data_IF_704406673257
#
_entry.id   IF_704406673257
#
_cell.length_a   1.000
_cell.length_b   1.000
_cell.length_c   1.000
_cell.angle_alpha   90.00
_cell.angle_beta   90.00
_cell.angle_gamma   90.00
#
_symmetry.space_group_name_H-M   'P 1'
#
loop_
_entity.id
_entity.type
_entity.pdbx_description
1 polymer ?
#
# COMPACT_ATOMS: atom_id res chain seq x y z
N UNK A 1 2.49 -23.29 11.25
CA UNK A 1 2.70 -23.49 9.85
C UNK A 1 4.20 -22.29 9.29
N UNK A 2 5.36 -23.07 9.02
CA UNK A 2 5.78 -22.06 8.02
C UNK A 2 5.12 -21.27 7.15
N UNK A 3 5.36 -19.94 6.80
CA UNK A 3 4.32 -19.19 6.08
C UNK A 3 5.23 -19.47 4.72
N UNK A 4 4.66 -19.72 3.60
CA UNK A 4 5.14 -19.62 2.50
C UNK A 4 5.94 -18.45 1.81
N UNK A 5 7.12 -18.59 0.67
CA UNK A 5 7.96 -17.68 0.52
C UNK A 5 7.16 -16.42 -0.64
N UNK A 6 7.36 -15.20 0.00
CA UNK A 6 6.17 -14.65 -0.67
C UNK A 6 6.39 -14.67 -2.19
N UNK A 7 5.42 -14.54 -3.36
CA UNK A 7 5.48 -14.62 -4.45
C UNK A 7 6.37 -13.46 -5.09
N UNK A 8 7.42 -13.48 -5.98
CA UNK A 8 8.11 -12.62 -6.94
C UNK A 8 7.69 -12.70 -8.34
N UNK A 9 7.31 -10.68 -8.35
CA UNK A 9 7.06 -10.43 -9.75
C UNK A 9 7.99 -9.82 -10.17
N UNK A 10 8.28 -9.41 -11.33
CA UNK A 10 9.27 -8.16 -12.06
C UNK A 10 8.32 -7.33 -11.41
N UNK A 11 6.97 -6.79 -11.60
CA UNK A 11 6.51 -5.41 -11.76
C UNK A 11 4.93 -5.71 -11.00
N UNK A 12 4.70 -4.82 -10.23
CA UNK A 12 3.14 -4.69 -9.54
C UNK A 12 2.53 -3.11 -9.83
N UNK A 13 1.31 -3.80 -10.87
CA UNK A 13 0.67 -1.94 -11.34
C UNK A 13 -0.48 -2.15 -10.09
N UNK A 14 -0.64 -0.95 -9.03
CA UNK A 14 -1.76 -1.29 -8.32
C UNK A 14 -2.13 0.59 -8.46
N UNK A 15 -3.56 0.42 -8.84
CA UNK A 15 -4.67 1.74 -8.69
C UNK A 15 -5.64 1.60 -8.30
N UNK A 16 -6.30 2.93 -7.90
CA UNK A 16 -7.21 3.25 -7.60
C UNK A 16 -7.74 2.79 -5.67
N UNK A 17 -6.37 2.64 -5.19
CA UNK A 17 -6.17 2.19 -4.08
C UNK A 17 -7.27 3.32 -3.45
N UNK A 18 -7.35 4.45 -3.03
CA UNK A 18 -8.04 5.28 -2.46
C UNK A 18 -7.67 5.52 -0.67
N UNK A 19 -6.70 5.43 -0.26
CA UNK A 19 -5.85 6.06 0.85
C UNK A 19 -6.78 7.05 1.01
N UNK A 20 -7.33 7.19 2.33
CA UNK A 20 -7.91 8.17 3.14
C UNK A 20 -9.54 8.06 2.92
N UNK A 21 -10.05 7.42 2.13
CA UNK A 21 -11.44 6.63 2.38
C UNK A 21 -11.68 6.03 3.08
N UNK A 22 -12.74 5.65 3.90
CA UNK A 22 -13.55 4.46 4.89
C UNK A 22 -13.42 3.29 4.34
N UNK A 23 -14.01 3.33 2.70
CA UNK A 23 -13.63 2.09 1.99
C UNK A 23 -12.48 1.29 1.65
N UNK A 24 -11.69 2.11 1.73
CA UNK A 24 -9.80 1.78 1.79
C UNK A 24 -9.57 0.44 2.61
N UNK A 25 -9.36 -1.01 1.76
CA UNK A 25 -8.88 -2.16 2.04
C UNK A 25 -7.59 -1.96 2.77
N UNK A 26 -6.69 -0.84 3.00
CA UNK A 26 -5.55 -0.96 3.29
C UNK A 26 -4.97 -2.30 4.46
N UNK A 27 -5.42 -2.51 4.95
CA UNK A 27 -4.79 -3.68 5.67
C UNK A 27 -4.80 -5.02 5.18
N UNK A 28 -6.07 -5.03 3.57
CA UNK A 28 -5.71 -6.45 2.93
C UNK A 28 -4.68 -6.00 1.92
N UNK A 29 -4.36 -4.55 1.65
CA UNK A 29 -3.54 -4.26 0.79
C UNK A 29 -2.02 -4.41 1.39
N UNK A 30 -1.62 -4.33 2.66
CA UNK A 30 -0.78 -4.55 3.61
C UNK A 30 -0.57 -5.73 3.27
N UNK A 31 -1.63 -7.06 3.37
CA UNK A 31 -1.48 -8.49 3.74
C UNK A 31 -0.65 -9.15 2.18
N UNK A 32 -1.52 -8.26 1.27
CA UNK A 32 -1.20 -8.60 -0.11
C UNK A 32 0.38 -8.12 -0.54
N UNK A 33 0.97 -7.12 0.36
CA UNK A 33 2.32 -6.82 -0.14
C UNK A 33 3.25 -7.57 0.95
N UNK A 34 2.66 -7.92 1.91
CA UNK A 34 3.65 -9.02 2.75
C UNK A 34 3.67 -10.50 1.49
N UNK A 35 2.89 -10.50 0.78
CA UNK A 35 3.03 -12.34 -0.29
C UNK A 35 3.30 -11.56 -0.98
N UNK A 36 3.53 -10.58 -1.68
CA UNK A 36 4.32 -10.23 -2.70
C UNK A 36 5.74 -9.25 -2.72
N UNK A 37 6.65 -9.98 -3.57
CA UNK A 37 7.94 -8.84 -3.87
C UNK A 37 7.67 -8.50 -5.30
N UNK A 38 8.16 -7.36 -5.58
CA UNK A 38 8.25 -6.57 -6.80
C UNK A 38 9.18 -5.63 -6.83
N UNK A 39 10.20 -5.81 -8.04
CA UNK A 39 11.06 -4.90 -8.09
C UNK A 39 10.76 -3.53 -8.52
N UNK A 40 9.77 -3.17 -9.56
CA UNK A 40 9.05 -2.46 -9.61
C UNK A 40 7.57 -2.72 -9.26
N UNK A 41 6.94 -0.98 -8.41
CA UNK A 41 6.07 -1.01 -8.47
C UNK A 41 5.13 0.39 -8.90
N UNK A 42 4.29 -0.07 -9.58
CA UNK A 42 3.81 1.13 -10.59
C UNK A 42 2.71 1.91 -10.11
N UNK A 43 2.87 2.81 -9.44
CA UNK A 43 0.90 3.57 -8.84
C UNK A 43 0.28 4.31 -9.87
N UNK A 44 -0.69 3.74 -9.99
CA UNK A 44 -1.47 4.09 -11.60
C UNK A 44 -3.21 4.73 -10.77
N UNK A 45 -3.58 6.32 -11.15
CA UNK A 45 -4.71 6.69 -10.71
C UNK A 45 -4.63 6.63 -9.45
N UNK A 46 -5.50 7.10 -8.68
CA UNK A 46 -6.23 7.52 -7.42
C UNK A 46 -5.90 6.72 -6.13
N UNK A 47 -4.68 7.13 -5.95
CA UNK A 47 -3.64 6.17 -5.12
C UNK A 47 -4.20 6.97 -3.06
N UNK A 48 -4.04 8.49 -3.13
CA UNK A 48 -4.79 8.95 -2.18
C UNK A 48 -5.43 9.83 -2.20
N UNK A 49 -6.75 10.02 -1.32
CA UNK A 49 -7.34 10.80 -1.55
C UNK A 49 -7.02 12.00 -0.60
N UNK A 50 -6.45 12.85 -1.34
CA UNK A 50 -5.43 14.02 -0.42
C UNK A 50 -6.35 15.15 0.05
N UNK A 51 -7.76 15.15 -0.21
CA UNK A 51 -8.32 16.43 0.36
C UNK A 51 -8.54 16.31 1.80
N UNK A 52 -8.67 15.42 2.67
CA UNK A 52 -8.34 15.38 4.07
C UNK A 52 -7.47 15.44 5.22
N UNK A 53 -5.81 15.23 4.20
CA UNK A 53 -4.68 15.50 4.85
C UNK A 53 -4.76 16.78 5.66
N UNK A 54 -5.99 17.83 5.12
CA UNK A 54 -5.19 18.95 6.69
C UNK A 54 -6.37 19.64 7.58
N UNK A 55 -6.94 18.30 7.36
CA UNK A 55 -8.06 18.09 8.90
C UNK A 55 -7.89 17.10 9.79
N UNK A 56 -7.38 16.83 10.86
CA UNK A 56 -7.01 15.76 11.76
C UNK A 56 -8.41 14.96 11.70
N UNK A 57 -8.40 13.92 11.32
CA UNK A 57 -9.18 12.81 11.62
C UNK A 57 -8.61 11.52 11.26
N UNK A 58 -9.20 10.84 12.14
CA UNK A 58 -8.91 9.05 12.25
C UNK A 58 -8.69 8.50 10.60
N UNK A 59 -7.13 8.64 10.26
CA UNK A 59 -6.52 7.97 9.56
C UNK A 59 -6.66 6.69 10.26
N UNK A 60 -6.67 5.11 10.35
CA UNK A 60 -6.38 3.95 9.99
C UNK A 60 -5.27 3.79 10.40
N UNK A 61 -4.47 3.27 11.26
CA UNK A 61 -3.15 2.96 11.25
C UNK A 61 -2.57 1.95 10.18
N UNK A 62 -3.50 1.20 9.57
CA UNK A 62 -2.94 0.55 8.15
C UNK A 62 -2.86 1.87 7.56
N UNK A 63 -3.49 2.78 7.20
CA UNK A 63 -3.27 3.57 6.14
C UNK A 63 -1.85 4.33 6.05
N UNK A 64 -1.40 4.57 6.98
CA UNK A 64 -0.18 4.85 7.32
C UNK A 64 1.08 3.90 7.46
N UNK A 65 0.62 2.39 7.64
CA UNK A 65 1.46 1.42 7.58
C UNK A 65 1.69 1.67 5.64
N UNK A 66 0.33 1.20 4.85
CA UNK A 66 0.72 1.08 3.91
C UNK A 66 2.12 2.52 3.07
N UNK A 67 1.62 3.88 3.17
CA UNK A 67 2.20 4.74 2.69
C UNK A 67 3.79 4.55 3.26
N UNK A 68 4.12 3.86 4.65
CA UNK A 68 5.47 3.72 4.98
C UNK A 68 6.18 2.27 4.32
N UNK A 69 5.16 1.83 4.48
CA UNK A 69 5.63 0.49 3.40
C UNK A 69 5.80 0.74 1.77
N UNK A 70 5.60 0.83 1.25
CA UNK A 70 5.61 1.70 0.03
C UNK A 70 7.17 2.75 -0.39
N UNK A 71 7.13 3.79 1.12
CA UNK A 71 8.38 4.39 0.69
C UNK A 71 9.36 3.79 1.01
N UNK A 72 9.72 2.09 2.28
CA UNK A 72 10.49 2.04 2.45
C UNK A 72 11.20 0.95 1.04
N UNK A 73 9.60 0.35 0.27
CA UNK A 73 10.28 -0.36 -0.72
C UNK A 73 10.98 0.68 -2.27
N UNK A 74 10.34 1.99 -1.83
CA UNK A 74 10.88 3.04 -2.98
C UNK A 74 12.30 3.19 -2.72
N UNK A 75 12.47 3.75 -1.46
CA UNK A 75 14.45 3.52 -0.68
C UNK A 75 15.18 2.54 -0.83
N UNK A 76 14.62 1.36 -1.26
CA UNK A 76 15.93 0.21 -1.21
C UNK A 76 16.16 -0.07 -2.52
N UNK A 77 15.63 0.23 -3.54
CA UNK A 77 15.82 0.47 -5.25
C UNK A 77 17.31 -1.07 -5.35
#
# INVERSE_FOLDING_TARGET
MPSLPPRQVRTLFVSDLHLGLRGCQAALFLDFLQHHEADTIVLVGDIVDGWQLRRAWHCPQSHNDVVQKLLRRARKG
#
